data_IF_049992066119
#
_entry.id   IF_049992066119
#
_cell.length_a   1.000
_cell.length_b   1.000
_cell.length_c   1.000
_cell.angle_alpha   90.00
_cell.angle_beta   90.00
_cell.angle_gamma   90.00
#
_symmetry.space_group_name_H-M   'P 1'
#
loop_
_entity.id
_entity.type
_entity.pdbx_description
1 polymer ?
#
# COMPACT_ATOMS: atom_id res chain seq x y z
N UNK A 1 -11.22 -12.49 -5.13
CA UNK A 1 -9.54 -12.39 -4.34
C UNK A 1 -9.01 -12.58 -5.26
N UNK A 2 -7.70 -11.20 -5.28
CA UNK A 2 -6.43 -11.29 -5.62
C UNK A 2 -5.63 -12.55 -5.76
N UNK A 3 -5.25 -12.87 -7.04
CA UNK A 3 -4.38 -14.45 -7.35
C UNK A 3 -3.19 -14.40 -6.58
N UNK A 4 -2.76 -15.14 -6.38
CA UNK A 4 -1.30 -15.34 -6.21
C UNK A 4 -0.90 -15.15 -4.50
N UNK A 5 -1.86 -14.17 -4.41
CA UNK A 5 -1.56 -13.53 -2.17
C UNK A 5 -2.03 -14.99 -1.61
N UNK A 6 -1.53 -15.23 -0.68
CA UNK A 6 -1.52 -16.43 0.49
C UNK A 6 -1.56 -15.33 1.89
N UNK A 7 -1.97 -16.37 2.94
CA UNK A 7 -1.79 -15.98 4.58
C UNK A 7 -0.13 -15.80 4.45
N UNK A 8 0.30 -14.97 5.18
CA UNK A 8 1.57 -14.84 6.41
C UNK A 8 2.03 -16.63 6.53
N UNK A 9 2.96 -16.86 6.60
CA UNK A 9 3.54 -18.14 7.32
C UNK A 9 5.08 -17.59 8.11
N UNK A 10 5.54 -17.05 7.25
CA UNK A 10 6.85 -16.97 7.52
C UNK A 10 7.24 -14.76 7.56
N UNK A 11 6.84 -14.18 8.16
CA UNK A 11 7.19 -12.65 8.67
C UNK A 11 8.34 -12.32 7.70
N UNK A 12 8.34 -11.06 6.67
CA UNK A 12 9.49 -10.58 6.27
C UNK A 12 9.04 -9.05 6.27
N UNK A 13 10.80 -8.17 5.74
CA UNK A 13 10.47 -7.15 5.59
C UNK A 13 11.39 -6.56 4.50
N UNK A 14 10.52 -5.83 3.66
CA UNK A 14 11.78 -5.52 2.31
C UNK A 14 11.10 -3.96 2.73
N UNK A 15 12.04 -3.42 1.05
CA UNK A 15 11.66 -2.20 0.81
C UNK A 15 11.28 -1.73 -0.83
N UNK A 16 10.55 -0.66 -1.26
CA UNK A 16 10.36 -0.85 -2.14
C UNK A 16 10.86 0.94 -2.91
N UNK A 17 11.73 1.43 -3.38
CA UNK A 17 12.06 2.48 -3.77
C UNK A 17 11.17 2.34 -4.97
N UNK A 18 9.96 3.72 -4.49
CA UNK A 18 9.33 4.43 -6.19
C UNK A 18 9.80 5.20 -7.11
N UNK A 19 11.25 5.40 -7.06
CA UNK A 19 11.70 5.91 -8.13
C UNK A 19 11.53 5.52 -9.24
N UNK A 20 11.37 6.36 -10.17
CA UNK A 20 10.84 6.12 -11.80
C UNK A 20 11.63 7.12 -12.57
N UNK A 21 12.36 6.40 -13.77
CA UNK A 21 12.85 7.06 -15.03
C UNK A 21 11.28 7.51 -15.70
N UNK A 22 11.80 9.07 -16.25
CA UNK A 22 10.29 9.95 -16.72
C UNK A 22 10.62 9.29 -17.90
N UNK A 23 9.49 8.84 -18.94
CA UNK A 23 10.02 8.38 -20.44
C UNK A 23 9.72 9.05 -21.18
N UNK A 24 8.77 10.37 -20.95
CA UNK A 24 9.29 11.61 -22.22
C UNK A 24 8.88 13.01 -21.41
N UNK A 25 9.34 14.46 -21.62
CA UNK A 25 8.79 15.37 -20.92
C UNK A 25 8.23 15.69 -20.59
N UNK A 26 7.56 15.94 -19.65
CA UNK A 26 6.35 16.12 -18.80
C UNK A 26 6.36 18.09 -18.61
N UNK A 27 5.04 18.43 -19.41
CA UNK A 27 4.96 20.04 -19.60
C UNK A 27 3.98 20.08 -19.30
N UNK A 28 3.90 21.12 -18.69
CA UNK A 28 2.72 22.50 -18.15
C UNK A 28 1.84 22.96 -19.72
N UNK A 29 0.25 22.65 -19.42
CA UNK A 29 0.12 23.43 -21.22
C UNK A 29 0.25 24.71 -21.27
N UNK A 30 1.49 25.38 -20.90
CA UNK A 30 1.58 26.81 -21.25
C UNK A 30 3.76 26.62 -21.74
N UNK A 31 3.81 24.84 -22.00
CA UNK A 31 4.71 24.46 -22.59
C UNK A 31 6.22 24.93 -21.24
N UNK A 32 5.82 24.60 -20.10
CA UNK A 32 7.13 25.22 -19.27
C UNK A 32 7.53 22.90 -18.63
N UNK A 33 8.52 22.94 -18.53
CA UNK A 33 8.75 21.43 -18.55
C UNK A 33 9.32 21.70 -17.17
N UNK A 34 8.41 20.59 -16.46
CA UNK A 34 7.94 19.80 -14.93
C UNK A 34 9.68 18.71 -14.93
N UNK A 35 9.61 17.98 -15.94
CA UNK A 35 10.20 16.93 -16.02
C UNK A 35 10.93 16.70 -17.16
N UNK A 36 12.39 16.24 -17.49
CA UNK A 36 12.89 15.79 -18.56
C UNK A 36 12.94 14.47 -19.06
N UNK A 37 12.47 13.21 -20.07
CA UNK A 37 12.83 12.35 -20.37
C UNK A 37 14.09 11.78 -20.24
N UNK A 38 14.20 10.69 -19.22
CA UNK A 38 15.56 10.09 -18.81
C UNK A 38 15.61 10.80 -17.14
N UNK A 39 15.10 12.15 -16.72
CA UNK A 39 15.39 12.42 -14.97
C UNK A 39 14.62 11.07 -14.20
N UNK A 40 15.28 10.88 -13.03
CA UNK A 40 14.68 10.07 -11.93
C UNK A 40 14.40 10.79 -11.27
N UNK A 41 13.03 10.35 -10.54
CA UNK A 41 12.44 11.19 -10.37
C UNK A 41 11.97 10.31 -9.17
N UNK A 42 11.90 10.31 -8.01
CA UNK A 42 11.46 10.06 -6.57
C UNK A 42 9.83 10.80 -6.08
N UNK A 43 8.74 10.10 -6.48
CA UNK A 43 7.63 11.17 -6.17
C UNK A 43 7.66 10.71 -4.33
N UNK A 44 8.61 10.31 -3.69
CA UNK A 44 8.39 10.68 -1.91
C UNK A 44 8.53 11.98 -2.10
N UNK A 45 9.69 12.46 -2.80
CA UNK A 45 10.13 14.20 -2.36
C UNK A 45 9.47 15.32 -2.57
N UNK A 46 8.14 14.69 -3.45
CA UNK A 46 7.25 15.96 -3.45
C UNK A 46 5.87 15.60 -2.71
N UNK A 47 5.67 14.34 -2.43
CA UNK A 47 3.91 14.00 -1.72
C UNK A 47 4.78 12.72 -0.72
N UNK A 48 4.37 13.45 0.58
CA UNK A 48 4.63 11.79 1.57
C UNK A 48 3.54 10.83 1.24
N UNK A 49 3.73 9.64 1.66
CA UNK A 49 2.39 8.78 2.00
C UNK A 49 1.71 9.19 3.29
N UNK A 50 1.09 9.93 2.77
CA UNK A 50 -0.45 10.60 3.82
C UNK A 50 -0.68 9.50 4.89
N UNK A 51 -0.88 8.21 4.40
CA UNK A 51 -1.62 7.03 5.48
C UNK A 51 -0.95 5.68 4.77
N UNK A 52 -0.61 4.81 6.27
CA UNK A 52 -0.07 3.56 6.05
C UNK A 52 -1.20 2.79 5.14
N UNK A 53 -0.80 1.97 4.38
CA UNK A 53 -1.62 0.82 3.84
C UNK A 53 -1.35 -0.71 4.25
N UNK A 54 -2.66 -0.67 4.60
CA UNK A 54 -2.46 -1.81 5.13
C UNK A 54 -3.66 -3.16 4.27
N UNK A 55 -2.43 -4.63 4.16
CA UNK A 55 -3.33 -5.12 3.03
C UNK A 55 -3.71 -6.48 3.90
N UNK A 56 -4.65 -7.05 3.53
CA UNK A 56 -5.13 -8.01 4.11
C UNK A 56 -6.43 -9.03 3.61
N UNK A 57 -7.06 -10.57 4.29
CA UNK A 57 -7.91 -11.04 3.82
C UNK A 57 -8.79 -11.01 4.95
N UNK A 58 -10.58 -10.08 4.11
CA UNK A 58 -11.47 -10.56 5.04
C UNK A 58 -11.91 -12.33 5.40
N UNK A 59 -11.65 -12.80 4.42
CA UNK A 59 -12.34 -14.19 5.13
C UNK A 59 -11.64 -14.59 6.11
N UNK A 60 -10.50 -14.59 7.00
CA UNK A 60 -9.65 -14.51 7.79
C UNK A 60 -9.80 -13.34 8.76
N UNK A 61 -10.68 -14.06 10.00
CA UNK A 61 -11.11 -13.39 11.24
C UNK A 61 -9.79 -12.42 11.85
N UNK A 62 -8.55 -13.47 11.76
CA UNK A 62 -7.24 -13.07 12.36
C UNK A 62 -6.92 -12.05 12.26
N UNK A 63 -7.25 -11.61 10.66
CA UNK A 63 -6.48 -10.70 10.11
C UNK A 63 -7.52 -9.39 9.87
N UNK A 64 -8.52 -9.55 10.32
CA UNK A 64 -9.90 -8.62 10.15
C UNK A 64 -9.28 -7.58 11.44
N UNK A 65 -8.89 -8.83 12.61
CA UNK A 65 -9.07 -8.27 13.81
C UNK A 65 -7.18 -7.19 13.74
N UNK A 66 -6.40 -7.80 13.30
CA UNK A 66 -5.36 -7.41 13.18
C UNK A 66 -5.36 -5.84 12.45
N UNK A 67 -6.24 -5.86 11.56
CA UNK A 67 -6.43 -4.43 10.64
C UNK A 67 -6.83 -3.76 11.59
N UNK A 68 -8.39 -3.86 12.46
CA UNK A 68 -8.57 -2.83 13.64
C UNK A 68 -7.25 -2.40 14.15
N UNK A 69 -6.84 -3.58 15.28
CA UNK A 69 -5.62 -2.82 15.78
C UNK A 69 -4.58 -2.13 15.17
N UNK A 70 -4.44 -2.08 14.15
CA UNK A 70 -3.44 -1.72 13.39
C UNK A 70 -3.67 -0.17 12.95
N UNK A 71 -5.26 -0.16 12.45
CA UNK A 71 -5.75 1.51 12.17
C UNK A 71 -5.82 1.94 13.67
N UNK A 72 -5.66 1.31 14.62
CA UNK A 72 -6.00 2.14 16.54
C UNK A 72 -4.62 2.31 16.67
N UNK A 73 -3.57 1.49 16.38
CA UNK A 73 -2.54 1.64 16.70
C UNK A 73 -1.75 2.71 15.78
N UNK A 74 -1.97 3.12 14.63
CA UNK A 74 -1.60 4.72 14.01
C UNK A 74 -2.77 5.77 14.06
N UNK A 75 -3.78 5.75 15.38
CA UNK A 75 -4.59 6.69 15.29
C UNK A 75 -5.66 7.62 13.98
N UNK A 76 -6.08 5.74 12.95
CA UNK A 76 -6.57 5.78 12.00
C UNK A 76 -6.29 6.31 10.39
N UNK A 77 -4.54 6.37 10.64
CA UNK A 77 -4.17 7.23 9.33
C UNK A 77 -3.60 5.82 8.78
N UNK A 78 -4.68 5.37 8.52
CA UNK A 78 -4.53 3.65 7.97
C UNK A 78 -5.49 3.56 6.65
N UNK A 79 -5.56 3.42 5.67
CA UNK A 79 -5.98 3.10 4.42
C UNK A 79 -6.08 0.99 4.33
N UNK A 80 -7.13 1.20 4.92
CA UNK A 80 -7.51 -0.73 4.89
C UNK A 80 -7.68 -1.11 3.63
N UNK A 81 -7.20 -2.58 3.20
CA UNK A 81 -7.21 -2.47 1.58
C UNK A 81 -7.08 -3.89 1.49
N UNK A 82 -8.20 -4.46 0.77
CA UNK A 82 -8.45 -5.96 1.11
C UNK A 82 -8.48 -6.45 -0.51
N UNK A 83 -7.38 -7.24 -0.01
CA UNK A 83 -7.12 -8.60 -0.99
C UNK A 83 -8.09 -9.44 -1.69
N UNK A 84 -9.31 -9.85 -0.36
CA UNK A 84 -10.18 -10.79 -0.75
C UNK A 84 -11.72 -10.12 0.66
N UNK A 85 -12.68 -10.44 -0.05
CA UNK A 85 -13.93 -10.10 0.54
C UNK A 85 -14.69 -9.49 -0.48
N UNK A 86 -15.79 -8.60 1.05
CA UNK A 86 -16.40 -7.13 0.25
C UNK A 86 -16.53 -5.79 0.94
N UNK A 87 -15.70 -4.97 0.44
CA UNK A 87 -14.90 -3.62 0.90
C UNK A 87 -16.34 -2.95 1.23
N UNK A 88 -17.21 -2.95 0.55
CA UNK A 88 -18.38 -2.32 1.17
C UNK A 88 -19.27 -2.95 1.93
N UNK A 89 -19.28 -4.51 2.82
CA UNK A 89 -19.60 -4.54 3.73
C UNK A 89 -18.95 -4.14 5.14
N UNK A 90 -17.63 -4.15 4.86
CA UNK A 90 -16.96 -3.96 5.64
C UNK A 90 -16.45 -2.19 5.90
N UNK A 91 -17.02 -1.33 4.81
CA UNK A 91 -17.20 0.01 4.88
C UNK A 91 -18.11 0.65 5.69
N UNK A 92 -19.37 -0.63 5.86
CA UNK A 92 -20.35 0.28 6.41
C UNK A 92 -20.32 -0.22 7.80
N UNK A 93 -19.68 -1.21 8.47
CA UNK A 93 -19.37 -2.07 9.64
C UNK A 93 -18.54 -1.36 10.66
N UNK A 94 -17.23 -0.46 9.94
CA UNK A 94 -16.59 0.25 10.50
C UNK A 94 -16.71 1.45 9.99
N UNK A 95 -17.95 2.55 9.32
CA UNK A 95 -17.79 3.25 9.23
C UNK A 95 -16.52 4.53 8.82
N UNK A 96 -15.88 3.38 8.17
CA UNK A 96 -14.63 4.00 7.54
C UNK A 96 -14.57 3.37 6.18
N UNK A 97 -14.01 4.03 5.46
CA UNK A 97 -13.71 3.81 3.66
C UNK A 97 -12.51 2.84 4.04
N UNK A 98 -12.98 1.21 3.51
CA UNK A 98 -12.08 0.09 2.85
C UNK A 98 -12.26 0.07 1.54
N UNK A 99 -10.50 0.17 0.71
CA UNK A 99 -10.79 -0.29 -0.16
C UNK A 99 -10.18 -1.92 -0.79
N UNK A 100 -10.02 -2.37 -1.73
CA UNK A 100 -10.14 -3.50 -2.75
C UNK A 100 -8.97 -3.08 -3.60
N UNK A 101 -7.66 -4.11 -3.48
CA UNK A 101 -6.74 -3.86 -4.49
C UNK A 101 -7.25 -4.77 -6.18
N UNK A 102 -7.64 -3.90 -6.40
CA UNK A 102 -8.60 -4.78 -8.05
C UNK A 102 -7.50 -5.15 -8.84
N UNK A 103 -7.59 -6.33 -9.23
CA UNK A 103 -6.50 -7.05 -10.12
C UNK A 103 -5.46 -7.00 -9.81
N UNK A 104 -5.09 -6.99 -8.51
CA UNK A 104 -3.65 -7.35 -7.68
C UNK A 104 -2.72 -6.04 -7.76
N UNK A 105 -3.36 -4.89 -8.44
CA UNK A 105 -2.47 -3.79 -8.66
C UNK A 105 -1.44 -3.25 -8.11
N UNK A 106 -1.43 -3.01 -6.47
CA UNK A 106 -0.57 -2.55 -5.03
C UNK A 106 0.42 -3.88 -4.84
N UNK A 107 0.02 -4.60 -4.96
CA UNK A 107 0.42 -6.08 -4.34
C UNK A 107 1.58 -6.19 -4.84
N UNK A 108 1.30 -6.43 -6.71
CA UNK A 108 2.28 -6.44 -7.21
C UNK A 108 2.95 -5.78 -7.51
N UNK A 109 2.68 -4.10 -7.97
CA UNK A 109 3.48 -3.14 -8.01
C UNK A 109 4.77 -3.23 -6.36
N UNK A 110 4.12 -3.30 -5.39
CA UNK A 110 4.94 -3.78 -4.19
C UNK A 110 5.72 -4.97 -3.89
N UNK A 111 5.23 -5.92 -4.66
CA UNK A 111 6.23 -7.20 -4.41
C UNK A 111 5.31 -7.54 -3.15
N UNK A 112 4.20 -7.52 -2.78
CA UNK A 112 3.96 -8.26 -1.60
C UNK A 112 3.19 -10.03 -2.12
N UNK A 113 3.81 -10.51 -1.25
CA UNK A 113 3.15 -12.28 -1.46
C UNK A 113 2.33 -12.49 -0.63
N UNK A 114 2.21 -12.19 0.83
CA UNK A 114 1.75 -12.59 1.50
C UNK A 114 0.98 -11.50 2.51
N UNK A 115 0.07 -11.71 3.17
CA UNK A 115 -0.98 -11.09 3.91
C UNK A 115 -1.75 -11.51 5.10
N UNK A 116 -1.38 -10.59 6.30
CA UNK A 116 -1.76 -9.37 6.32
C UNK A 116 -0.37 -8.69 5.98
N UNK A 117 -0.49 -7.84 5.63
CA UNK A 117 0.95 -6.84 4.88
C UNK A 117 1.13 -5.11 5.19
N UNK A 118 1.39 -4.62 6.34
CA UNK A 118 1.50 -2.79 5.87
C UNK A 118 2.58 -2.32 5.21
N UNK A 119 2.32 -1.61 4.53
CA UNK A 119 3.34 -0.31 3.44
C UNK A 119 3.46 0.94 4.61
N UNK A 120 4.64 0.81 4.76
CA UNK A 120 4.97 2.61 5.50
C UNK A 120 5.84 3.03 5.14
N UNK A 121 6.36 4.61 5.12
CA UNK A 121 7.22 5.59 4.67
C UNK A 121 8.17 5.46 5.49
N UNK A 122 10.30 5.03 4.85
CA UNK A 122 10.74 5.45 5.69
C UNK A 122 11.95 7.04 5.17
N UNK A 123 10.93 8.07 5.60
CA UNK A 123 11.50 8.81 5.48
C UNK A 123 12.86 9.40 5.25
N UNK A 124 13.73 9.18 5.58
CA UNK A 124 15.03 9.30 6.07
C UNK A 124 15.95 8.80 4.59
N UNK A 125 15.03 7.92 4.35
CA UNK A 125 15.63 7.02 3.14
C UNK A 125 14.83 6.89 2.20
N UNK A 126 13.44 7.86 1.64
CA UNK A 126 12.98 8.05 0.73
C UNK A 126 12.81 6.52 0.06
N UNK A 127 12.29 5.97 0.39
CA UNK A 127 11.55 4.40 0.38
C UNK A 127 10.70 3.84 1.16
N UNK A 128 9.34 2.74 0.47
CA UNK A 128 8.69 2.47 1.65
C UNK A 128 9.08 1.49 2.01
N UNK A 129 9.10 0.85 3.29
CA UNK A 129 8.85 0.02 4.04
C UNK A 129 7.70 -0.81 4.23
N UNK A 130 7.69 -2.63 3.59
CA UNK A 130 6.95 -3.51 3.43
C UNK A 130 7.42 -4.46 4.40
N UNK A 131 6.07 -4.87 5.24
CA UNK A 131 6.31 -5.50 6.54
C UNK A 131 4.77 -6.76 6.44
N UNK A 132 5.06 -7.77 5.65
CA UNK A 132 4.26 -8.50 5.28
C UNK A 132 4.48 -10.27 7.14
N UNK A 133 3.37 -9.75 7.92
CA UNK A 133 3.41 -9.94 8.84
C UNK A 133 2.46 -11.10 9.63
N UNK A 134 2.80 -11.97 10.59
CA UNK A 134 1.58 -13.18 10.93
C UNK A 134 0.29 -11.90 11.69
N UNK A 135 -1.08 -12.68 11.29
CA UNK A 135 -2.26 -12.26 11.90
C UNK A 135 -3.12 -12.50 13.48
N UNK A 136 -1.82 -13.30 14.15
CA UNK A 136 -1.55 -13.58 15.52
C UNK A 136 -1.96 -12.66 16.38
#
# INVERSE_FOLDING_TARGET
>A
PVRGIVKTRQPRTFYFDPSWRVPRDITTPEGKVIARAGDMVNPLDYVPLSNHLFFFDQSDPKQVKKAAEIIKRFNGAVKPILVAGEPLALTRQWKRQVYFDQSGHLVTRFGIKQVPALVSQEVAKRRLRIDEMKAD
#
